data_IF_742973723347
#
_entry.id   IF_742973723347
#
_cell.length_a   1.000
_cell.length_b   1.000
_cell.length_c   1.000
_cell.angle_alpha   90.00
_cell.angle_beta   90.00
_cell.angle_gamma   90.00
#
_symmetry.space_group_name_H-M   'P 1'
#
loop_
_entity.id
_entity.type
_entity.pdbx_description
1 polymer ?
#
# COMPACT_ATOMS: atom_id res chain seq x y z
N UNK A 1 7.99 -14.90 -22.07
CA UNK A 1 8.71 -15.02 -20.72
C UNK A 1 9.16 -14.10 -20.09
N UNK A 2 10.25 -13.34 -20.31
CA UNK A 2 11.38 -12.79 -19.05
C UNK A 2 10.36 -11.48 -18.63
N UNK A 3 9.55 -10.99 -19.89
CA UNK A 3 8.83 -9.25 -19.76
C UNK A 3 7.73 -9.64 -19.06
N UNK A 4 7.01 -11.23 -18.66
CA UNK A 4 5.69 -11.63 -18.37
C UNK A 4 5.91 -11.33 -16.38
N UNK A 5 7.10 -11.99 -16.27
CA UNK A 5 7.11 -11.24 -14.67
C UNK A 5 7.57 -10.11 -14.11
N UNK A 6 8.19 -9.24 -15.28
CA UNK A 6 8.15 -7.75 -14.89
C UNK A 6 7.21 -6.98 -14.44
N UNK A 7 5.84 -7.34 -15.39
CA UNK A 7 4.79 -6.64 -15.17
C UNK A 7 3.94 -7.33 -14.30
N UNK A 8 4.89 -8.63 -13.32
CA UNK A 8 3.70 -8.83 -12.30
C UNK A 8 4.81 -8.50 -10.61
N UNK A 9 6.18 -8.36 -10.95
CA UNK A 9 6.87 -8.65 -10.06
C UNK A 9 7.27 -6.54 -9.14
N UNK A 10 7.14 -5.92 -10.25
CA UNK A 10 6.70 -4.51 -10.16
C UNK A 10 5.75 -3.67 -9.43
N UNK A 11 4.41 -4.17 -10.16
CA UNK A 11 3.54 -4.09 -8.96
C UNK A 11 3.51 -4.60 -7.65
N UNK A 12 3.84 -5.75 -7.29
CA UNK A 12 4.43 -6.33 -5.86
C UNK A 12 5.48 -5.42 -5.33
N UNK A 13 6.38 -4.78 -5.51
CA UNK A 13 7.48 -4.50 -5.24
C UNK A 13 6.82 -3.23 -4.80
N UNK A 14 6.58 -2.48 -5.84
CA UNK A 14 5.99 -1.03 -5.28
C UNK A 14 4.75 -0.91 -4.34
N UNK A 15 3.82 -2.16 -4.13
CA UNK A 15 2.69 -2.43 -3.06
C UNK A 15 3.33 -2.49 -1.86
N UNK A 16 4.30 -3.26 -1.67
CA UNK A 16 5.35 -3.63 -0.46
C UNK A 16 6.07 -2.30 -0.06
N UNK A 17 6.48 -1.72 -0.95
CA UNK A 17 7.57 -0.51 -1.00
C UNK A 17 6.35 0.60 0.23
N UNK A 18 5.32 1.09 -0.75
CA UNK A 18 4.11 2.06 -0.19
C UNK A 18 3.91 1.61 1.31
N UNK A 19 3.40 0.27 1.51
CA UNK A 19 3.04 -0.06 2.58
C UNK A 19 4.22 0.25 3.56
N UNK A 20 5.25 -0.44 3.38
CA UNK A 20 6.33 -0.21 4.12
C UNK A 20 6.76 1.41 4.72
N UNK A 21 6.58 2.39 3.75
CA UNK A 21 6.67 3.58 4.12
C UNK A 21 5.63 4.10 4.90
N UNK A 22 4.52 3.90 4.11
CA UNK A 22 3.41 4.34 5.12
C UNK A 22 2.85 3.96 6.60
N UNK A 23 3.47 2.33 6.93
CA UNK A 23 4.02 1.97 8.39
C UNK A 23 5.14 2.59 8.90
N UNK A 24 6.24 2.81 8.50
CA UNK A 24 7.44 3.18 9.19
C UNK A 24 7.11 4.52 9.54
N UNK A 25 6.74 5.31 8.48
CA UNK A 25 6.38 7.21 8.99
C UNK A 25 4.98 6.77 9.51
N UNK A 26 4.34 5.76 10.00
CA UNK A 26 2.52 6.37 11.17
C UNK A 26 1.74 6.52 10.39
N UNK A 27 1.93 6.45 8.79
CA UNK A 27 1.24 7.57 7.99
C UNK A 27 -0.50 5.96 7.90
N UNK A 28 -1.79 6.84 8.49
CA UNK A 28 -2.80 5.85 8.20
C UNK A 28 -3.97 6.54 8.76
N UNK A 29 -5.53 6.28 9.33
CA UNK A 29 -6.39 6.64 9.19
C UNK A 29 -6.01 7.60 10.85
N UNK A 30 -6.51 8.14 10.84
CA UNK A 30 -6.62 9.03 12.52
C UNK A 30 -8.17 9.91 12.37
N UNK A 31 -8.63 10.10 13.65
CA UNK A 31 -9.76 10.62 14.18
C UNK A 31 -9.95 12.18 14.07
N UNK A 32 -10.21 13.05 13.87
CA UNK A 32 -10.41 14.56 14.20
C UNK A 32 -11.29 15.03 15.67
N UNK A 33 -10.89 16.14 16.60
CA UNK A 33 -11.58 16.56 17.23
C UNK A 33 -13.09 16.19 17.09
N UNK A 34 -13.74 16.28 16.15
CA UNK A 34 -14.91 15.76 15.72
C UNK A 34 -15.30 14.34 15.45
N UNK A 35 -14.68 13.71 16.09
CA UNK A 35 -14.35 12.35 15.39
C UNK A 35 -15.00 11.51 14.30
N UNK A 36 -14.44 12.18 13.46
CA UNK A 36 -14.59 12.14 12.35
C UNK A 36 -13.16 11.40 11.74
N UNK A 37 -13.14 10.21 10.65
CA UNK A 37 -12.40 9.13 10.29
C UNK A 37 -11.73 10.19 8.96
N UNK A 38 -10.87 10.64 8.83
CA UNK A 38 -9.41 11.19 8.00
C UNK A 38 -8.53 10.32 7.64
N UNK A 39 -8.40 9.88 6.41
CA UNK A 39 -6.80 9.34 5.96
C UNK A 39 -7.24 7.78 5.63
N UNK A 40 -5.93 6.63 5.73
CA UNK A 40 -5.80 5.55 4.86
C UNK A 40 -5.44 4.71 4.99
N UNK A 41 -5.44 3.44 5.47
CA UNK A 41 -5.11 2.60 6.14
C UNK A 41 -3.65 2.06 5.33
N UNK A 42 -2.44 1.83 5.83
CA UNK A 42 -1.25 1.21 4.99
C UNK A 42 -1.50 0.02 4.28
N UNK A 43 -2.23 -0.55 4.64
CA UNK A 43 -3.00 -1.81 3.27
C UNK A 43 -3.69 -1.30 2.50
N UNK A 44 -4.76 -0.39 2.64
CA UNK A 44 -5.38 0.36 1.58
C UNK A 44 -4.52 0.65 0.56
N UNK A 45 -3.37 1.70 1.05
CA UNK A 45 -2.65 1.94 0.12
C UNK A 45 -1.36 1.17 -1.07
N UNK A 46 -0.94 -0.02 -0.12
CA UNK A 46 -0.18 -1.07 -0.65
C UNK A 46 -1.63 -1.50 -1.92
N UNK A 47 -2.42 -2.17 -1.10
CA UNK A 47 -3.39 -2.84 -1.94
C UNK A 47 -3.73 -2.15 -3.45
N UNK A 48 -4.07 -1.01 -3.38
CA UNK A 48 -4.73 -0.34 -4.62
C UNK A 48 -3.09 -0.38 -5.24
N UNK A 49 -2.02 -0.09 -4.97
CA UNK A 49 -1.24 0.13 -5.33
C UNK A 49 -0.64 -1.22 -6.53
N UNK A 50 -1.07 -2.61 -5.60
CA UNK A 50 -0.45 -3.74 -5.94
C UNK A 50 -1.72 -3.71 -7.48
N UNK A 51 -3.11 -3.29 -7.53
CA UNK A 51 -3.77 -3.97 -8.52
C UNK A 51 -3.57 -2.86 -9.59
N UNK A 52 -3.42 -1.39 -9.49
CA UNK A 52 -3.74 -0.19 -10.37
C UNK A 52 -2.29 0.65 -9.98
N UNK A 53 -0.74 0.00 -10.09
CA UNK A 53 0.56 0.59 -9.75
C UNK A 53 0.21 1.99 -10.75
N UNK A 54 -0.16 1.61 -12.08
CA UNK A 54 -0.06 3.18 -12.58
C UNK A 54 -0.28 4.21 -12.39
N UNK A 55 -1.13 4.16 -11.42
CA UNK A 55 -2.08 5.12 -10.83
C UNK A 55 -1.80 5.54 -9.55
N UNK A 56 -2.08 4.64 -9.00
CA UNK A 56 -1.92 4.67 -7.24
C UNK A 56 -0.54 4.78 -6.68
N UNK A 57 0.50 4.23 -7.12
CA UNK A 57 1.65 4.68 -7.10
C UNK A 57 2.12 6.37 -7.55
N UNK A 58 2.36 6.34 -7.90
CA UNK A 58 2.45 8.15 -8.52
C UNK A 58 1.73 8.62 -7.98
N UNK A 59 0.07 8.71 -7.62
CA UNK A 59 -0.55 9.21 -6.47
C UNK A 59 -0.34 9.37 -5.03
N UNK A 60 0.24 8.01 -4.29
CA UNK A 60 1.46 7.93 -3.37
C UNK A 60 2.25 9.09 -3.65
N UNK A 61 2.94 8.98 -3.89
CA UNK A 61 4.13 9.84 -4.26
C UNK A 61 3.99 11.05 -4.06
N UNK A 62 3.04 11.49 -5.46
CA UNK A 62 2.91 13.10 -5.37
C UNK A 62 1.98 13.48 -3.77
N UNK A 63 0.99 12.80 -2.77
CA UNK A 63 0.84 12.99 -1.81
C UNK A 63 1.48 12.82 -0.70
N UNK A 64 2.64 11.85 -0.60
CA UNK A 64 3.74 11.49 0.41
C UNK A 64 3.99 12.37 1.12
N UNK A 65 4.24 13.63 0.78
CA UNK A 65 4.46 14.68 1.66
C UNK A 65 3.48 15.62 2.32
N UNK A 66 2.46 15.14 1.85
CA UNK A 66 1.23 15.93 2.86
C UNK A 66 0.76 14.91 3.69
N UNK A 67 1.03 13.48 3.08
CA UNK A 67 0.67 12.52 4.43
C UNK A 67 1.37 12.38 5.41
N UNK A 68 2.98 12.85 5.01
CA UNK A 68 4.25 12.62 6.03
C UNK A 68 3.77 13.90 7.31
N UNK A 69 3.31 15.09 6.67
CA UNK A 69 2.94 15.96 7.64
C UNK A 69 1.76 15.59 8.31
N UNK A 70 0.74 15.15 7.93
CA UNK A 70 -0.75 14.55 8.96
C UNK A 70 -0.22 13.90 9.73
N UNK A 71 0.61 12.77 9.46
CA UNK A 71 1.34 12.26 10.25
C UNK A 71 2.26 11.77 11.58
N UNK A 72 3.13 13.50 11.42
CA UNK A 72 3.75 14.04 12.65
C UNK A 72 2.77 14.44 13.51
N UNK A 73 1.49 15.12 13.20
CA UNK A 73 0.34 15.62 14.07
C UNK A 73 -0.43 14.39 14.44
N UNK A 74 -0.42 13.33 13.52
CA UNK A 74 -1.35 12.51 14.25
C UNK A 74 -0.70 10.74 13.73
N UNK A 75 0.00 10.30 14.35
CA UNK A 75 0.94 9.26 14.01
C UNK A 75 0.32 8.10 14.68
N UNK A 76 -0.41 7.31 13.77
CA UNK A 76 -1.07 5.94 13.71
C UNK A 76 -0.13 4.91 13.62
N UNK A 77 -0.65 3.86 14.97
CA UNK A 77 0.24 2.54 15.16
C UNK A 77 -0.24 1.65 14.32
N UNK A 78 -0.10 1.10 13.02
CA UNK A 78 -0.40 0.14 12.42
C UNK A 78 0.44 -0.80 12.64
N UNK A 79 -0.91 -2.19 12.28
CA UNK A 79 -0.14 -3.75 12.47
C UNK A 79 0.30 -4.37 11.35
N UNK A 80 1.82 -4.58 11.53
CA UNK A 80 2.70 -4.40 10.52
C UNK A 80 2.56 -5.71 10.05
N UNK A 81 2.08 -6.82 10.99
CA UNK A 81 2.42 -8.60 11.01
C UNK A 81 0.91 -8.64 10.04
N UNK A 82 -0.10 -7.71 10.48
CA UNK A 82 -1.22 -8.37 9.80
C UNK A 82 -1.44 -7.42 8.30
N UNK A 83 -0.99 -6.55 7.94
CA UNK A 83 -0.65 -6.07 6.76
C UNK A 83 0.21 -7.14 5.87
N UNK A 84 1.38 -7.21 6.29
CA UNK A 84 2.16 -8.05 5.77
C UNK A 84 1.88 -9.48 5.29
N UNK A 85 0.72 -9.81 6.18
CA UNK A 85 -0.12 -11.30 5.92
C UNK A 85 -0.91 -11.05 4.30
N UNK A 86 -1.82 -9.94 4.78
CA UNK A 86 -2.86 -9.61 3.55
C UNK A 86 -1.64 -9.23 1.99
N UNK A 87 -0.85 -8.78 2.39
CA UNK A 87 -0.37 -7.94 0.85
C UNK A 87 0.04 -9.47 -0.03
N UNK A 88 0.90 -10.15 1.34
CA UNK A 88 1.50 -11.58 0.69
C UNK A 88 0.58 -12.37 -0.14
N UNK A 89 -0.70 -12.60 0.53
CA UNK A 89 -2.01 -13.29 0.35
C UNK A 89 -2.45 -12.72 -1.16
N UNK A 90 -2.88 -11.52 -1.36
CA UNK A 90 -2.86 -10.92 -2.29
C UNK A 90 -2.07 -11.40 -3.19
N UNK A 91 -0.74 -11.13 -3.06
CA UNK A 91 0.37 -11.01 -4.30
C UNK A 91 0.92 -12.45 -4.59
N UNK A 92 -0.15 -13.76 -3.61
CA UNK A 92 0.28 -14.94 -3.90
C UNK A 92 -1.16 -15.28 -5.20
N UNK A 93 -2.39 -14.90 -5.27
CA UNK A 93 -3.53 -14.09 -5.64
C UNK A 93 -2.66 -14.05 -6.77
N UNK A 94 -2.13 -12.75 -6.95
CA UNK A 94 -2.07 -12.17 -8.27
C UNK A 94 -1.00 -12.71 -9.43
N UNK A 95 -0.14 -13.47 -8.80
CA UNK A 95 0.75 -14.23 -9.33
C UNK A 95 0.27 -15.56 -10.01
N UNK A 96 -0.94 -15.77 -9.29
CA UNK A 96 -1.45 -17.29 -9.37
C UNK A 96 -2.57 -17.06 -10.72
N UNK A 97 -2.94 -16.02 -10.71
CA UNK A 97 -4.27 -14.88 -12.33
C UNK A 97 -3.12 -14.98 -12.75
N UNK A 98 -1.88 -14.64 -13.41
CA UNK A 98 -1.51 -13.91 -14.19
C UNK A 98 -0.88 -14.82 -14.57
N UNK A 99 -0.06 -16.36 -13.77
CA UNK A 99 0.50 -17.10 -14.41
C UNK A 99 0.18 -18.50 -14.01
N UNK A 100 -0.80 -18.61 -13.33
CA UNK A 100 -0.94 -20.25 -13.03
C UNK A 100 -2.30 -20.62 -12.88
N UNK A 101 -3.29 -19.46 -13.69
CA UNK A 101 -4.79 -20.43 -13.94
C UNK A 101 -4.95 -20.13 -15.31
N UNK A 102 -4.09 -20.81 -16.10
CA UNK A 102 -4.14 -21.33 -17.80
C UNK A 102 -4.12 -23.07 -17.62
#
# INVERSE_FOLDING_TARGET
MDSDYFFTLVPIACSFWVFFDACHNRIGPYHDEQQKIHGRSPIWWGTLTLFLTIIFFPLYLIRRKTLLAVAQDNPVKSDKSLGILILSILSGLFIWYFHLSY
#
